data_IF_506633118344
#
_entry.id   IF_506633118344
#
_cell.length_a   1.000
_cell.length_b   1.000
_cell.length_c   1.000
_cell.angle_alpha   90.00
_cell.angle_beta   90.00
_cell.angle_gamma   90.00
#
_symmetry.space_group_name_H-M   'P 1'
#
loop_
_entity.id
_entity.type
_entity.pdbx_description
1 polymer ?
#
# COMPACT_ATOMS: atom_id res chain seq x y z
N UNK A 1 9.41 1.94 -3.18
CA UNK A 1 9.44 0.56 -2.33
C UNK A 1 8.96 -0.55 -4.04
N UNK A 2 9.73 -1.76 -3.35
CA UNK A 2 9.19 -2.72 -4.35
C UNK A 2 8.27 -3.45 -3.65
N UNK A 3 7.21 -3.84 -4.36
CA UNK A 3 6.46 -4.89 -3.53
C UNK A 3 6.15 -5.83 -3.59
N UNK A 4 6.16 -7.11 -3.06
CA UNK A 4 6.21 -8.54 -3.87
C UNK A 4 5.30 -9.11 -3.03
N UNK A 5 4.99 -10.88 -2.54
CA UNK A 5 4.12 -11.33 -2.01
C UNK A 5 4.05 -11.59 -0.60
N UNK A 6 5.14 -10.00 0.19
CA UNK A 6 5.06 -9.43 1.56
C UNK A 6 4.21 -8.64 2.35
N UNK A 7 3.99 -8.57 3.21
CA UNK A 7 3.22 -7.35 4.10
C UNK A 7 4.24 -5.69 4.12
N UNK A 8 5.21 -6.22 3.61
CA UNK A 8 6.11 -4.90 3.79
C UNK A 8 7.14 -4.69 2.46
N UNK A 9 7.50 -3.73 2.14
CA UNK A 9 8.37 -3.81 0.76
C UNK A 9 9.75 -4.94 0.90
N UNK A 10 9.85 -5.54 -0.37
CA UNK A 10 11.00 -6.53 -0.07
C UNK A 10 12.12 -5.78 -0.45
N UNK A 11 12.52 -4.45 -0.90
CA UNK A 11 13.79 -3.77 -1.47
C UNK A 11 13.15 -2.46 -1.88
N UNK A 12 14.24 -1.58 -1.91
CA UNK A 12 13.77 -0.37 -3.17
C UNK A 12 14.53 0.01 -4.37
N UNK A 13 13.64 0.28 -5.18
CA UNK A 13 14.17 0.44 -6.56
C UNK A 13 14.56 2.06 -7.00
N UNK A 14 14.91 2.86 -8.16
CA UNK A 14 14.74 3.86 -8.65
C UNK A 14 13.61 4.36 -9.51
N UNK A 15 13.06 2.61 -10.09
CA UNK A 15 12.18 2.85 -10.94
C UNK A 15 10.97 2.58 -10.39
N UNK A 16 9.50 3.02 -10.88
CA UNK A 16 8.34 2.58 -10.57
C UNK A 16 7.71 2.38 -11.93
N UNK A 17 6.48 1.31 -11.51
CA UNK A 17 5.77 0.85 -13.04
C UNK A 17 4.37 1.30 -12.48
N UNK A 18 3.97 1.41 -10.92
CA UNK A 18 2.94 1.69 -10.40
C UNK A 18 2.66 3.26 -9.71
N UNK A 19 2.25 4.42 -10.38
CA UNK A 19 2.08 5.57 -9.28
C UNK A 19 0.72 5.60 -8.61
N UNK A 20 1.68 6.35 -7.28
CA UNK A 20 0.89 6.19 -6.18
C UNK A 20 -0.29 7.56 -6.29
N UNK A 21 -1.07 7.58 -5.19
CA UNK A 21 -1.51 6.03 -4.46
C UNK A 21 -1.84 5.05 -4.91
N UNK A 22 -1.54 3.75 -4.48
CA UNK A 22 -1.70 2.74 -5.31
C UNK A 22 -2.31 1.76 -4.21
N UNK A 23 -3.15 0.80 -4.63
CA UNK A 23 -3.47 -0.39 -3.79
C UNK A 23 -2.77 -1.39 -4.18
N UNK A 24 -1.82 -2.12 -3.55
CA UNK A 24 -1.69 -3.45 -3.92
C UNK A 24 -2.29 -4.72 -2.92
N UNK A 25 -2.36 -6.01 -3.78
CA UNK A 25 -2.99 -7.09 -3.59
C UNK A 25 -2.17 -8.49 -4.02
N UNK A 26 -1.03 -8.89 -2.53
CA UNK A 26 -0.06 -9.57 -2.61
C UNK A 26 -0.65 -11.07 -3.41
N UNK A 27 -0.05 -11.83 -4.39
CA UNK A 27 -0.36 -12.53 -5.22
C UNK A 27 -0.21 -14.36 -4.79
N UNK A 28 1.32 -14.30 -4.11
CA UNK A 28 1.68 -15.26 -3.49
C UNK A 28 2.07 -15.56 -2.38
N UNK A 29 2.39 -16.58 -1.84
CA UNK A 29 3.06 -16.88 -0.79
C UNK A 29 2.39 -17.02 0.34
N UNK A 30 2.27 -17.09 1.46
CA UNK A 30 1.58 -16.76 3.15
C UNK A 30 0.70 -15.71 2.99
N UNK A 31 1.20 -15.04 2.50
CA UNK A 31 0.57 -13.72 2.59
C UNK A 31 -0.22 -13.24 1.08
N UNK A 32 -0.75 -13.77 0.58
CA UNK A 32 -1.65 -13.74 -0.65
C UNK A 32 -2.97 -13.23 -0.46
N UNK A 33 -3.45 -12.17 -0.84
CA UNK A 33 -4.69 -11.76 -0.79
C UNK A 33 -4.41 -10.33 0.44
N UNK A 34 -2.84 -10.67 0.64
CA UNK A 34 -2.65 -9.19 1.74
C UNK A 34 -2.81 -8.00 0.51
N UNK A 35 -3.97 -6.98 1.13
CA UNK A 35 -4.58 -5.66 0.81
C UNK A 35 -3.48 -4.21 1.37
N UNK A 36 -2.42 -3.83 0.84
CA UNK A 36 -1.94 -2.43 1.02
C UNK A 36 -1.92 -1.49 -0.21
N UNK A 37 -1.69 -0.25 1.13
CA UNK A 37 -2.02 0.82 0.13
C UNK A 37 -1.11 1.27 0.46
N UNK A 38 -0.42 2.35 -0.90
CA UNK A 38 1.29 2.83 -0.98
C UNK A 38 0.68 4.71 -1.40
N UNK A 39 0.85 5.49 -0.19
CA UNK A 39 0.88 6.83 -0.96
C UNK A 39 1.75 7.38 -1.52
N UNK A 40 2.85 6.25 -2.48
CA UNK A 40 3.58 6.63 -3.24
C UNK A 40 3.81 6.10 -4.37
N UNK A 41 4.96 6.28 -5.69
CA UNK A 41 5.08 5.55 -6.15
C UNK A 41 5.93 3.78 -5.71
N UNK A 42 5.33 2.95 -6.88
CA UNK A 42 5.90 1.83 -6.27
C UNK A 42 6.68 0.86 -7.40
N UNK A 43 7.39 -0.08 -7.43
CA UNK A 43 7.44 -1.06 -8.19
C UNK A 43 6.81 -2.30 -7.90
N UNK A 44 5.49 -2.45 -8.44
CA UNK A 44 4.37 -3.89 -8.23
C UNK A 44 5.28 -5.07 -9.48
N UNK A 45 5.56 -5.48 -8.21
CA UNK A 45 6.44 -7.47 -8.59
C UNK A 45 5.47 -8.83 -8.86
N UNK A 46 5.33 -8.99 -7.75
CA UNK A 46 4.79 -10.19 -7.23
C UNK A 46 2.97 -10.16 -6.50
N UNK A 47 2.19 -9.09 -6.94
CA UNK A 47 1.49 -8.41 -6.81
C UNK A 47 -0.03 -7.89 -7.69
N UNK A 48 -1.11 -7.73 -7.57
CA UNK A 48 -2.03 -7.11 -8.07
C UNK A 48 -2.08 -5.88 -7.80
N UNK A 49 -1.94 -4.81 -8.84
CA UNK A 49 -1.92 -3.63 -8.21
C UNK A 49 -3.73 -2.72 -8.87
N UNK A 50 -4.24 -1.57 -8.14
CA UNK A 50 -4.96 -0.58 -8.74
C UNK A 50 -4.42 0.63 -7.92
N UNK A 51 -3.92 1.93 -9.04
CA UNK A 51 -3.91 2.89 -9.07
C UNK A 51 -4.90 4.36 -8.93
N UNK A 52 -4.61 5.41 -8.30
CA UNK A 52 -5.34 6.67 -8.24
C UNK A 52 -5.63 7.50 -9.64
N UNK A 53 -4.84 6.60 -10.75
CA UNK A 53 -5.12 7.27 -12.32
C UNK A 53 -5.86 6.23 -12.79
N UNK A 54 -6.09 4.68 -12.76
CA UNK A 54 -6.76 3.91 -13.13
C UNK A 54 -8.51 3.80 -12.55
N UNK A 55 -8.63 4.68 -11.10
CA UNK A 55 -9.69 4.46 -9.92
C UNK A 55 -9.72 6.05 -9.46
N UNK A 56 -10.51 6.88 -9.72
CA UNK A 56 -10.31 8.64 -8.46
C UNK A 56 -10.59 8.20 -7.08
N UNK A 57 -11.87 6.96 -7.12
CA UNK A 57 -12.51 6.52 -6.27
C UNK A 57 -11.48 5.23 -5.16
N UNK A 58 -9.92 5.86 -4.90
CA UNK A 58 -8.87 4.86 -4.36
C UNK A 58 -9.05 4.76 -2.87
N UNK A 59 -9.53 5.83 -2.08
CA UNK A 59 -10.07 6.15 -0.54
C UNK A 59 -10.74 4.56 -0.36
N UNK A 60 -12.06 4.97 -0.86
CA UNK A 60 -13.34 4.58 -0.90
C UNK A 60 -12.69 2.98 -1.07
N UNK A 61 -12.45 2.50 -2.64
CA UNK A 61 -11.85 1.12 -2.83
C UNK A 61 -11.10 0.29 -1.55
N UNK A 62 -9.89 1.32 -1.21
CA UNK A 62 -9.06 0.68 -0.53
C UNK A 62 -9.86 0.46 0.58
N UNK A 63 -10.50 1.02 1.36
CA UNK A 63 -11.29 1.09 2.53
C UNK A 63 -12.08 -0.34 2.95
N UNK A 64 -12.91 -0.31 1.50
CA UNK A 64 -13.92 -1.39 1.07
C UNK A 64 -13.26 -2.73 1.29
N UNK A 65 -11.75 -2.66 0.17
CA UNK A 65 -11.16 -3.94 0.65
C UNK A 65 -10.54 -4.53 1.50
N UNK A 66 -10.05 -3.52 2.05
CA UNK A 66 -9.50 -3.82 3.79
C UNK A 66 -10.32 -3.66 4.68
N UNK A 67 -11.66 -3.79 4.75
CA UNK A 67 -12.68 -4.69 5.68
C UNK A 67 -12.83 -5.72 5.46
N UNK A 68 -12.69 -6.36 4.11
CA UNK A 68 -13.08 -7.91 3.46
C UNK A 68 -11.34 -8.41 3.68
N UNK A 69 -10.51 -7.83 4.29
CA UNK A 69 -8.70 -8.46 3.88
C UNK A 69 -9.33 -9.92 4.26
N UNK A 70 -10.12 -10.26 5.50
CA UNK A 70 -10.18 -12.12 5.95
C UNK A 70 -10.33 -12.71 4.78
N UNK A 71 -11.89 -12.28 3.85
CA UNK A 71 -12.40 -12.85 2.90
C UNK A 71 -11.54 -12.98 1.89
N UNK A 72 -10.55 -11.81 1.18
CA UNK A 72 -9.61 -11.89 0.44
C UNK A 72 -8.47 -13.27 0.64
N UNK A 73 -8.14 -13.07 1.64
CA UNK A 73 -7.40 -13.76 2.08
C UNK A 73 -7.54 -15.21 2.24
N UNK A 74 -8.92 -15.58 2.40
CA UNK A 74 -9.42 -16.84 2.61
C UNK A 74 -9.72 -17.51 0.44
N UNK A 75 -9.68 -16.48 -0.21
CA UNK A 75 -9.98 -16.99 -2.00
C UNK A 75 -8.20 -17.54 -2.15
N UNK A 76 -7.28 -18.08 -1.34
CA UNK A 76 -6.20 -18.58 -1.71
C UNK A 76 -5.80 -19.94 -2.10
N UNK A 77 -5.58 -20.13 -3.46
CA UNK A 77 -5.69 -21.39 -3.79
C UNK A 77 -4.24 -21.80 -3.93
N UNK A 78 -4.27 -22.94 -3.99
CA UNK A 78 -2.49 -23.57 -3.75
C UNK A 78 -1.97 -24.11 -2.24
N UNK A 79 -2.22 -25.51 -1.74
CA UNK A 79 -1.66 -26.06 -0.67
C UNK A 79 0.09 -25.48 -0.31
N UNK A 80 0.52 -25.81 -1.05
CA UNK A 80 2.03 -25.49 -1.14
C UNK A 80 2.73 -24.07 -1.20
N UNK A 81 2.33 -23.72 -1.96
CA UNK A 81 2.24 -22.09 -2.59
C UNK A 81 1.19 -21.51 -2.45
N UNK A 82 0.59 -21.18 -1.74
CA UNK A 82 -0.67 -20.14 -1.82
C UNK A 82 -1.14 -18.79 -2.80
N UNK A 83 -1.78 -18.90 -3.65
CA UNK A 83 -2.37 -17.76 -4.28
C UNK A 83 -3.34 -17.11 -4.61
N UNK A 84 -3.63 -15.79 -4.80
CA UNK A 84 -4.72 -14.98 -4.92
C UNK A 84 -4.78 -14.48 -6.51
N UNK A 85 -5.38 -14.60 -6.92
CA UNK A 85 -5.69 -14.09 -8.58
C UNK A 85 -6.45 -12.69 -8.52
N UNK A 86 -6.43 -11.92 -9.72
CA UNK A 86 -6.85 -10.59 -9.76
C UNK A 86 -8.99 -11.05 -10.04
N UNK A 87 -9.12 -12.48 -10.81
CA UNK A 87 -10.52 -12.69 -11.12
C UNK A 87 -10.77 -13.27 -9.80
N UNK A 88 -10.52 -13.86 -8.69
CA UNK A 88 -10.87 -13.84 -7.33
C UNK A 88 -11.31 -12.87 -6.55
N UNK A 89 -10.55 -11.49 -6.39
CA UNK A 89 -10.90 -10.90 -6.27
C UNK A 89 -11.55 -9.53 -6.42
N UNK A 90 -11.89 -9.76 -8.28
CA UNK A 90 -13.16 -9.33 -8.50
C UNK A 90 -14.15 -10.05 -8.93
N UNK A 91 -14.64 -11.04 -7.93
CA UNK A 91 -15.53 -12.25 -7.66
C UNK A 91 -16.32 -11.53 -6.13
N UNK A 92 -15.96 -10.58 -5.99
CA UNK A 92 -16.26 -10.13 -4.11
C UNK A 92 -17.32 -9.29 -4.23
N UNK A 93 -18.23 -9.87 -3.88
CA UNK A 93 -19.89 -9.40 -4.17
C UNK A 93 -19.72 -8.41 -2.92
N UNK A 94 -20.02 -7.16 -3.48
CA UNK A 94 -19.76 -6.07 -2.75
C UNK A 94 -21.03 -4.97 -3.00
N UNK A 95 -21.65 -4.59 -1.88
CA UNK A 95 -22.43 -3.44 -2.02
C UNK A 95 -21.68 -2.18 -2.55
N UNK A 96 -21.94 -1.57 -3.67
CA UNK A 96 -21.41 -0.46 -3.90
C UNK A 96 -22.41 0.91 -4.43
N UNK A 97 -21.97 1.79 -3.31
CA UNK A 97 -23.36 2.97 -3.11
C UNK A 97 -23.13 3.86 -4.01
N UNK A 98 -24.19 4.82 -4.47
CA UNK A 98 -24.26 5.58 -5.34
C UNK A 98 -22.98 6.58 -5.53
N UNK A 99 -22.77 6.88 -6.52
CA UNK A 99 -21.78 7.84 -7.15
C UNK A 99 -21.55 8.43 -6.36
N UNK A 100 -22.55 9.75 -5.94
CA UNK A 100 -22.52 10.88 -5.26
C UNK A 100 -22.04 10.87 -3.75
N UNK A 101 -22.49 9.54 -3.49
CA UNK A 101 -21.94 9.25 -1.79
C UNK A 101 -20.48 8.81 -1.83
N UNK A 102 -19.92 8.29 -2.81
CA UNK A 102 -18.53 7.57 -2.78
C UNK A 102 -17.81 8.77 -2.99
N UNK A 103 -17.98 9.52 -3.78
CA UNK A 103 -17.55 10.93 -3.85
C UNK A 103 -17.39 11.44 -2.68
N UNK A 104 -18.44 12.04 -2.32
CA UNK A 104 -18.65 12.55 -0.67
C UNK A 104 -17.35 12.24 -0.23
N UNK A 105 -17.53 10.81 0.34
CA UNK A 105 -16.52 9.64 0.69
C UNK A 105 -14.99 9.88 0.46
N UNK A 106 -15.07 10.06 -0.91
CA UNK A 106 -13.42 10.54 -1.27
C UNK A 106 -12.79 11.22 -0.67
N UNK A 107 -13.65 12.79 -1.55
CA UNK A 107 -13.28 13.85 -0.37
C UNK A 107 -13.46 14.41 0.96
N UNK A 108 -14.02 13.80 1.84
CA UNK A 108 -14.16 14.14 3.05
C UNK A 108 -12.74 13.02 4.53
N UNK A 109 -12.60 12.26 2.90
CA UNK A 109 -11.24 11.48 3.93
C UNK A 109 -9.93 11.52 2.92
N UNK A 110 -9.74 12.87 1.82
CA UNK A 110 -8.59 12.83 0.95
C UNK A 110 -7.79 13.55 1.85
N UNK A 111 -8.52 14.97 2.95
CA UNK A 111 -7.34 15.24 3.53
C UNK A 111 -6.67 14.16 4.68
N UNK A 112 -6.76 13.31 5.30
CA UNK A 112 -6.53 12.61 6.07
C UNK A 112 -5.45 11.54 5.25
N UNK A 113 -5.61 11.28 4.27
CA UNK A 113 -4.34 10.15 3.31
C UNK A 113 -3.44 11.51 3.08
N UNK A 114 -4.04 12.39 2.93
CA UNK A 114 -2.81 13.47 2.45
C UNK A 114 -2.01 13.76 4.14
N UNK A 115 -2.43 14.21 4.76
CA UNK A 115 -1.78 14.47 6.13
C UNK A 115 -1.02 13.10 6.59
N UNK A 116 -1.49 11.57 5.92
CA UNK A 116 -0.64 10.92 6.51
C UNK A 116 0.69 10.66 5.46
N UNK A 117 0.42 10.66 4.08
CA UNK A 117 1.96 10.79 3.45
C UNK A 117 2.55 12.02 3.66
N UNK A 118 2.57 12.66 4.04
CA UNK A 118 3.31 14.09 4.44
C UNK A 118 3.98 13.37 5.55
N UNK A 119 3.04 12.61 7.12
CA UNK A 119 4.16 12.49 8.08
C UNK A 119 4.84 11.19 8.05
N UNK A 120 4.45 10.12 7.12
CA UNK A 120 5.40 9.40 6.20
C UNK A 120 6.43 10.04 5.67
N UNK A 121 6.84 10.65 5.06
CA UNK A 121 7.79 11.33 4.46
C UNK A 121 8.59 12.38 5.80
N UNK A 122 7.84 12.84 6.91
CA UNK A 122 8.73 13.62 8.09
C UNK A 122 9.26 12.66 9.08
N UNK A 123 8.62 10.57 9.36
CA UNK A 123 9.21 10.41 9.85
C UNK A 123 10.88 9.44 8.83
N UNK A 124 10.36 9.33 7.81
CA UNK A 124 11.56 9.41 6.56
C UNK A 124 12.46 10.44 6.77
N UNK A 125 12.11 11.39 6.31
CA UNK A 125 13.12 12.28 6.93
C UNK A 125 14.20 12.54 7.86
N UNK A 126 13.17 12.39 9.05
CA UNK A 126 14.00 12.24 10.72
C UNK A 126 14.90 10.91 10.84
N UNK A 127 14.02 9.97 10.59
CA UNK A 127 15.24 8.49 10.38
C UNK A 127 16.69 8.74 9.91
N UNK A 128 16.16 9.36 8.44
CA UNK A 128 17.99 9.84 7.60
C UNK A 128 18.70 10.40 8.85
N UNK A 129 18.17 11.65 9.29
CA UNK A 129 18.67 13.03 9.99
C UNK A 129 19.59 12.01 11.05
N UNK A 130 18.63 11.02 12.21
CA UNK A 130 18.81 10.15 13.20
C UNK A 130 20.07 9.63 12.58
N UNK A 131 20.35 8.90 11.75
CA UNK A 131 21.35 7.86 11.14
C UNK A 131 22.24 8.75 10.78
N UNK A 132 22.35 9.74 9.98
CA UNK A 132 23.21 10.44 9.58
C UNK A 132 24.04 11.20 11.03
N UNK A 133 23.30 11.64 11.99
CA UNK A 133 24.00 12.14 12.77
C UNK A 133 24.51 11.48 14.23
N UNK A 134 23.53 10.38 14.42
CA UNK A 134 24.39 9.01 15.32
C UNK A 134 25.44 8.92 15.00
N UNK A 135 26.12 8.42 13.97
CA UNK A 135 27.43 8.21 14.15
C UNK A 135 28.35 9.22 14.39
N UNK A 136 28.05 10.67 13.82
CA UNK A 136 29.21 12.04 14.10
C UNK A 136 29.06 12.51 15.71
N UNK A 137 27.76 12.23 16.15
CA UNK A 137 28.07 12.58 17.91
C UNK A 137 28.70 11.39 18.74
N UNK A 138 28.58 9.95 18.14
CA UNK A 138 29.39 8.70 18.85
C UNK A 138 30.44 9.19 18.91
N UNK A 139 31.04 9.66 17.71
CA UNK A 139 32.57 9.99 17.51
C UNK A 139 33.38 11.53 17.36
N UNK A 140 32.57 12.20 18.29
CA UNK A 140 32.85 13.31 18.57
C UNK A 140 32.87 14.16 17.66
N UNK A 141 32.50 13.89 16.56
CA UNK A 141 32.86 15.44 15.42
C UNK A 141 31.64 16.20 15.42
N UNK A 142 30.84 16.11 16.05
CA UNK A 142 29.87 17.56 16.68
C UNK A 142 29.53 17.15 18.10
N UNK A 143 29.50 18.20 18.78
CA UNK A 143 29.32 18.42 20.22
C UNK A 143 27.86 18.82 20.13
N UNK A 144 27.14 18.82 21.25
CA UNK A 144 25.78 18.88 21.91
C UNK A 144 25.63 20.26 23.01
#
# INVERSE_FOLDING_TARGET
>A
PVVAGGVRPAYYNNVANALGPVITISASGANAGYVALYLRDVWASDCSFISRADNPEIWFLFLLMKSRQKEITGMQVGAAQPHVYPKHVASLSLIYPPTPLRNLFNENVDGYFCLISYLEKQIENLTKARDLLLPKLMNGEVEV
#
